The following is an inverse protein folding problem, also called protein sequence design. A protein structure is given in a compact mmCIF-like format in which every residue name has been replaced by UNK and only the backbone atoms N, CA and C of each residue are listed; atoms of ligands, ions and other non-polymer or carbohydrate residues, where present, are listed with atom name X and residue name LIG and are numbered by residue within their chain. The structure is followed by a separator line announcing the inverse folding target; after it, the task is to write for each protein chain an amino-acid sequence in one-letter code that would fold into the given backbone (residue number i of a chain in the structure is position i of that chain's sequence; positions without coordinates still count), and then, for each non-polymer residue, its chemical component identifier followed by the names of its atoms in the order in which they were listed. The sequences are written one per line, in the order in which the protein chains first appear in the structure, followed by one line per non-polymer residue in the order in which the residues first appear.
data_IF_416842349663
#
_entry.id   IF_416842349663
#
_cell.length_a   1.000
_cell.length_b   1.000
_cell.length_c   1.000
_cell.angle_alpha   90.00
_cell.angle_beta   90.00
_cell.angle_gamma   90.00
#
_symmetry.space_group_name_H-M   'P 1'
#
loop_
_entity.id
_entity.type
_entity.pdbx_description
1 polymer ?
#
# COMPACT_ATOMS: atom_id res chain seq x y z
N UNK A 1 9.17 -2.70 19.83
CA UNK A 1 10.80 -2.63 20.76
C UNK A 1 10.95 -3.75 20.85
N UNK A 2 9.79 -5.06 20.87
CA UNK A 2 10.64 -6.81 20.79
C UNK A 2 11.73 -6.82 19.29
N UNK A 3 11.39 -6.60 18.08
CA UNK A 3 12.27 -6.69 17.41
C UNK A 3 13.82 -6.01 17.23
N UNK A 4 13.81 -4.88 17.62
CA UNK A 4 14.96 -3.83 18.07
C UNK A 4 16.03 -4.93 18.66
N UNK A 5 15.42 -5.35 19.97
CA UNK A 5 16.37 -6.68 21.11
C UNK A 5 16.82 -7.78 20.30
N UNK A 6 15.71 -8.47 19.60
CA UNK A 6 15.90 -9.81 18.62
C UNK A 6 16.79 -9.62 17.81
N UNK A 7 16.92 -8.67 16.65
CA UNK A 7 17.44 -8.29 16.04
C UNK A 7 19.39 -8.78 16.42
N UNK A 8 19.57 -8.63 17.44
CA UNK A 8 20.54 -8.21 18.14
C UNK A 8 21.16 -9.26 19.26
N UNK A 9 20.13 -10.72 19.46
CA UNK A 9 20.41 -11.66 20.04
C UNK A 9 19.63 -11.26 21.42
N UNK A 10 19.57 -10.23 21.82
CA UNK A 10 19.06 -9.74 23.25
C UNK A 10 17.77 -9.92 23.98
N UNK A 11 17.57 -9.79 25.26
CA UNK A 11 16.24 -9.52 25.53
C UNK A 11 16.17 -8.09 26.10
N UNK A 12 15.04 -7.85 26.83
CA UNK A 12 14.72 -6.85 27.73
C UNK A 12 13.75 -7.04 28.72
N UNK A 13 13.98 -5.92 29.98
CA UNK A 13 13.03 -5.87 30.82
C UNK A 13 12.31 -3.90 30.64
N UNK A 14 11.22 -3.92 30.29
CA UNK A 14 10.51 -2.81 30.12
C UNK A 14 9.73 -2.33 30.90
N UNK A 15 9.53 -1.26 31.42
CA UNK A 15 8.58 -0.51 32.11
C UNK A 15 7.53 -0.02 31.64
N UNK A 16 5.69 -0.68 31.53
CA UNK A 16 5.18 0.15 31.27
C UNK A 16 4.51 1.44 31.42
N UNK A 17 4.94 1.96 32.60
CA UNK A 17 4.57 3.11 33.01
C UNK A 17 5.49 3.99 32.68
N UNK A 18 6.68 3.96 31.98
CA UNK A 18 7.67 4.68 31.83
C UNK A 18 7.24 5.53 30.22
N UNK A 19 6.22 4.74 29.42
CA UNK A 19 6.03 5.17 28.30
C UNK A 19 5.27 6.42 28.46
N UNK A 20 5.40 7.16 27.44
CA UNK A 20 4.66 8.24 27.42
C UNK A 20 3.16 8.20 27.06
N UNK A 21 1.90 8.72 27.71
CA UNK A 21 0.83 7.95 27.37
C UNK A 21 -0.13 9.49 27.87
N UNK A 22 -1.01 9.89 27.03
CA UNK A 22 -1.91 11.07 27.06
C UNK A 22 -3.23 10.06 27.52
N UNK A 23 -3.29 8.89 27.83
CA UNK A 23 -4.66 8.70 28.44
C UNK A 23 -4.56 7.50 29.19
N UNK A 24 -4.41 7.79 30.53
CA UNK A 24 -4.21 7.21 32.33
C UNK A 24 -5.34 6.03 32.12
N UNK A 25 -6.13 6.02 31.53
CA UNK A 25 -7.51 4.99 31.63
C UNK A 25 -6.99 3.58 30.62
N UNK A 26 -5.94 4.06 29.68
CA UNK A 26 -5.79 2.50 28.88
C UNK A 26 -5.35 1.48 29.64
N UNK A 27 -5.61 0.33 29.85
CA UNK A 27 -4.95 -1.40 29.96
C UNK A 27 -3.35 -1.14 29.21
N UNK A 28 -3.11 -2.40 30.12
CA UNK A 28 -1.38 -2.47 29.44
C UNK A 28 -1.08 -3.32 28.10
N UNK A 29 -2.40 -3.51 27.59
CA UNK A 29 -2.43 -4.33 26.39
C UNK A 29 -2.78 -3.04 25.27
N UNK A 30 -3.37 -1.89 25.23
CA UNK A 30 -3.77 -0.83 24.76
C UNK A 30 -2.63 -0.30 24.79
N UNK A 31 -2.08 0.49 26.20
CA UNK A 31 -1.04 0.67 26.12
C UNK A 31 0.42 0.50 25.15
N UNK A 32 0.46 -0.91 25.35
CA UNK A 32 1.46 -1.55 24.66
C UNK A 32 1.27 -2.12 22.97
N UNK A 33 0.37 -2.50 22.35
CA UNK A 33 -0.44 -2.64 21.29
C UNK A 33 -0.81 -1.29 19.89
N UNK A 34 -0.72 -0.28 20.41
CA UNK A 34 -1.09 0.96 20.10
C UNK A 34 -0.25 0.85 18.77
N UNK A 35 -1.30 1.60 17.64
CA UNK A 35 -0.27 1.81 16.67
C UNK A 35 -0.17 3.53 16.26
N UNK A 36 -0.18 4.01 17.58
CA UNK A 36 -0.07 5.93 17.63
C UNK A 36 1.23 6.07 16.95
N UNK A 37 1.17 7.33 15.89
CA UNK A 37 1.98 7.88 14.89
C UNK A 37 3.16 8.22 15.73
N UNK A 38 3.92 8.96 14.88
CA UNK A 38 5.42 9.48 15.35
C UNK A 38 6.07 9.04 16.34
N UNK A 39 6.08 7.67 16.67
CA UNK A 39 6.60 7.31 17.35
C UNK A 39 8.09 6.12 16.87
N UNK A 40 9.05 6.71 17.61
CA UNK A 40 10.17 5.84 17.27
C UNK A 40 11.10 5.31 18.30
N UNK A 41 11.94 4.18 17.73
CA UNK A 41 12.50 3.32 18.93
C UNK A 41 14.02 3.29 18.98
N UNK A 42 14.43 3.55 20.14
CA UNK A 42 15.82 3.46 19.79
C UNK A 42 16.98 2.41 20.97
N UNK A 43 18.20 2.26 20.63
CA UNK A 43 19.33 1.88 21.69
C UNK A 43 19.97 3.00 21.67
N UNK A 44 20.06 3.39 23.22
CA UNK A 44 21.12 4.35 23.06
C UNK A 44 22.10 3.36 24.26
N UNK A 45 23.54 4.06 24.28
CA UNK A 45 24.70 3.47 25.48
C UNK A 45 24.36 4.22 26.24
N UNK A 46 24.30 3.97 27.66
CA UNK A 46 23.97 4.33 28.85
C UNK A 46 25.32 5.88 29.17
N UNK A 47 26.35 5.56 28.62
CA UNK A 47 27.44 6.72 28.60
C UNK A 47 26.77 8.23 28.04
N UNK A 48 25.74 7.72 26.47
CA UNK A 48 25.44 8.89 25.63
C UNK A 48 24.36 9.43 26.24
N UNK A 49 23.93 8.85 26.97
CA UNK A 49 22.34 9.24 27.40
C UNK A 49 22.04 11.00 27.30
N UNK A 50 23.27 11.33 28.32
CA UNK A 50 23.40 12.62 28.10
C UNK A 50 23.36 13.65 27.03
N UNK A 51 24.10 12.93 26.19
CA UNK A 51 24.48 13.67 24.74
C UNK A 51 22.82 13.50 24.09
N UNK A 52 22.58 12.38 23.88
CA UNK A 52 20.63 12.45 23.26
C UNK A 52 19.89 13.42 24.40
N UNK A 53 19.99 13.11 25.50
CA UNK A 53 18.99 14.28 26.47
C UNK A 53 19.36 15.72 25.69
N UNK A 54 20.27 16.34 25.81
CA UNK A 54 20.31 17.70 25.45
C UNK A 54 20.18 17.60 24.01
N UNK A 55 20.36 16.62 22.95
CA UNK A 55 19.72 16.94 21.39
C UNK A 55 18.20 17.24 21.59
N UNK A 56 17.77 15.73 22.34
CA UNK A 56 16.16 15.69 22.37
C UNK A 56 15.42 17.16 23.03
N UNK A 57 16.07 17.51 23.89
CA UNK A 57 15.59 19.04 24.50
C UNK A 57 15.85 20.37 23.85
N UNK A 58 16.95 20.21 23.19
CA UNK A 58 17.34 21.10 22.12
C UNK A 58 16.07 21.14 20.62
N UNK A 59 15.43 20.30 19.98
CA UNK A 59 15.13 19.77 19.52
C UNK A 59 13.29 20.27 19.88
N UNK A 60 13.48 19.90 21.03
CA UNK A 60 11.84 20.03 21.15
C UNK A 60 11.08 18.33 21.02
N UNK A 61 11.70 17.35 21.15
CA UNK A 61 11.47 16.16 20.77
C UNK A 61 11.73 15.30 22.15
N UNK A 62 9.84 15.07 22.26
CA UNK A 62 9.61 14.33 23.24
C UNK A 62 10.22 13.01 23.46
N UNK A 63 11.23 12.31 24.64
CA UNK A 63 11.72 11.26 24.61
C UNK A 63 11.16 10.29 26.36
N UNK A 64 11.26 9.30 26.12
CA UNK A 64 11.41 8.59 27.53
C UNK A 64 12.56 7.33 27.08
N UNK A 65 13.05 6.68 28.43
CA UNK A 65 13.61 5.84 28.54
C UNK A 65 12.61 4.68 28.99
N UNK A 66 12.68 3.86 28.40
CA UNK A 66 11.58 2.72 28.91
C UNK A 66 11.64 1.40 29.20
N UNK A 67 13.06 1.13 29.02
CA UNK A 67 13.62 -0.03 29.82
C UNK A 67 15.50 -0.26 29.14
N UNK A 68 15.85 -1.48 29.31
CA UNK A 68 17.03 -1.74 29.49
C UNK A 68 17.33 -3.25 28.17
N UNK A 69 17.95 -3.25 28.00
CA UNK A 69 18.34 -4.16 27.21
C UNK A 69 19.32 -5.40 28.05
N UNK A 70 19.18 -6.38 28.00
CA UNK A 70 19.52 -7.36 28.95
C UNK A 70 20.44 -8.91 27.78
N UNK A 71 21.32 -9.59 28.55
CA UNK A 71 21.80 -11.11 27.87
C UNK A 71 20.91 -11.84 27.33
N UNK A 72 19.97 -12.20 28.89
CA UNK A 72 19.25 -13.11 28.71
C UNK A 72 18.10 -12.60 27.51
N UNK A 73 17.65 -14.02 26.91
CA UNK A 73 16.75 -13.68 25.57
C UNK A 73 15.24 -13.82 26.04
N UNK A 74 14.71 -13.31 26.83
CA UNK A 74 13.77 -12.68 27.66
C UNK A 74 12.78 -11.97 27.42
N UNK A 75 11.91 -11.51 27.23
CA UNK A 75 11.02 -10.15 27.42
C UNK A 75 9.95 -10.26 28.43
N UNK A 76 10.17 -9.36 29.23
CA UNK A 76 9.80 -8.76 30.26
C UNK A 76 9.21 -7.25 30.55
N UNK A 77 7.90 -6.79 30.41
CA UNK A 77 6.95 -5.88 31.08
C UNK A 77 6.27 -6.06 32.03
N UNK A 78 7.17 -4.72 33.20
CA UNK A 78 6.29 -4.63 34.33
C UNK A 78 5.26 -3.17 34.30
N UNK A 79 4.34 -3.31 35.53
CA UNK A 79 3.38 -2.09 35.54
C UNK A 79 3.70 -2.27 36.95
N UNK A 80 4.13 -1.30 37.04
CA UNK A 80 4.46 -0.39 38.33
C UNK A 80 3.25 0.07 38.97
N UNK A 81 2.22 0.59 38.64
CA UNK A 81 0.76 0.71 38.61
C UNK A 81 -0.05 -0.23 39.02
N UNK A 82 -0.08 -1.13 38.57
CA UNK A 82 -1.15 -2.43 38.35
C UNK A 82 -0.13 -3.60 39.84
N UNK A 83 1.41 -3.00 39.90
CA UNK A 83 2.30 -4.45 40.36
C UNK A 83 1.61 -5.54 39.69
N UNK A 84 1.82 -5.57 38.33
CA UNK A 84 1.85 -7.04 37.52
C UNK A 84 3.04 -6.99 36.74
N UNK A 85 3.16 -8.12 36.07
CA UNK A 85 4.44 -8.69 35.08
C UNK A 85 3.05 -9.08 34.05
N UNK A 86 2.82 -7.82 33.04
CA UNK A 86 1.53 -8.33 31.58
C UNK A 86 2.39 -8.98 30.91
N UNK A 87 3.99 -9.00 30.77
CA UNK A 87 4.15 -9.80 29.56
C UNK A 87 5.56 -10.13 30.25
N UNK A 88 5.71 -11.64 30.19
CA UNK A 88 7.08 -12.17 30.75
C UNK A 88 7.14 -13.56 30.01
N UNK A 89 7.68 -13.40 28.20
CA UNK A 89 7.57 -14.30 27.43
C UNK A 89 9.10 -14.54 26.80
N UNK A 90 9.62 -15.81 26.71
CA UNK A 90 10.64 -16.28 26.38
C UNK A 90 10.80 -15.54 24.44
N UNK A 91 12.21 -15.29 23.50
CA UNK A 91 12.06 -14.50 22.53
C UNK A 91 11.96 -15.03 21.54
N UNK A 92 12.17 -16.93 21.63
CA UNK A 92 11.90 -17.63 20.98
C UNK A 92 10.71 -18.52 20.65
N UNK A 93 9.78 -17.78 21.70
CA UNK A 93 8.65 -18.29 21.85
C UNK A 93 7.61 -17.02 21.15
N UNK A 94 8.02 -15.76 21.72
CA UNK A 94 7.60 -14.31 20.29
C UNK A 94 7.86 -14.27 19.22
N UNK A 95 9.13 -14.87 18.84
CA UNK A 95 9.18 -14.51 17.45
C UNK A 95 9.04 -16.15 16.62
N UNK A 96 8.69 -17.47 17.34
CA UNK A 96 8.36 -18.61 16.76
C UNK A 96 8.18 -18.52 15.41
N UNK A 97 8.27 -18.92 14.00
CA UNK A 97 7.58 -18.90 12.64
C UNK A 97 7.34 -19.68 12.60
N UNK A 98 5.85 -19.89 12.23
CA UNK A 98 4.73 -20.37 11.83
C UNK A 98 5.85 -21.48 10.32
N UNK A 99 4.96 -22.73 9.89
CA UNK A 99 5.46 -23.37 8.99
C UNK A 99 5.10 -22.35 7.45
N UNK A 100 5.81 -21.60 6.59
CA UNK A 100 6.15 -20.96 5.65
C UNK A 100 4.84 -21.23 4.67
N UNK A 101 3.88 -20.86 4.41
CA UNK A 101 2.55 -20.54 3.31
C UNK A 101 3.16 -21.72 2.46
N UNK A 102 2.55 -22.73 1.74
CA UNK A 102 2.41 -23.22 0.54
C UNK A 102 1.23 -23.28 -0.37
N UNK A 103 1.51 -22.37 -1.12
CA UNK A 103 0.21 -22.10 -2.17
C UNK A 103 0.03 -22.53 -3.62
N UNK A 104 -0.67 -23.53 -4.02
CA UNK A 104 -1.15 -23.61 -5.23
C UNK A 104 -2.12 -23.14 -5.70
N UNK A 105 -1.61 -22.55 -6.89
CA UNK A 105 -2.78 -21.97 -7.36
C UNK A 105 -2.65 -22.15 -8.98
N UNK A 106 -3.81 -22.07 -9.33
CA UNK A 106 -4.04 -22.53 -11.09
C UNK A 106 -3.95 -21.40 -11.97
N UNK A 107 -3.21 -21.11 -12.88
CA UNK A 107 -3.46 -19.70 -13.83
C UNK A 107 -4.29 -20.11 -14.11
N UNK A 108 -5.47 -18.65 -14.45
CA UNK A 108 -6.85 -18.89 -14.86
C UNK A 108 -6.64 -17.95 -16.28
N UNK A 109 -6.76 -18.67 -17.22
CA UNK A 109 -6.80 -17.81 -19.04
C UNK A 109 -8.36 -17.17 -18.99
N UNK A 110 -8.18 -15.66 -18.62
CA UNK A 110 -9.37 -15.28 -18.54
C UNK A 110 -9.86 -14.98 -20.22
N UNK A 111 -11.37 -15.08 -20.68
CA UNK A 111 -11.79 -14.96 -22.09
C UNK A 111 -12.04 -13.48 -22.24
N UNK A 112 -10.88 -12.56 -22.83
CA UNK A 112 -11.28 -11.18 -22.73
C UNK A 112 -12.19 -11.34 -24.34
N UNK A 113 -12.96 -10.11 -24.12
CA UNK A 113 -13.16 -9.97 -25.62
C UNK A 113 -12.19 -9.63 -26.67
N UNK A 114 -12.25 -9.96 -28.18
CA UNK A 114 -11.06 -9.84 -28.99
C UNK A 114 -10.89 -8.30 -28.76
N UNK A 115 -9.81 -7.49 -28.75
CA UNK A 115 -9.49 -6.45 -29.33
C UNK A 115 -10.15 -5.94 -30.79
N UNK A 116 -11.12 -4.99 -30.14
CA UNK A 116 -11.82 -4.28 -31.38
C UNK A 116 -11.27 -2.69 -31.69
N UNK A 117 -10.51 -2.72 -33.26
CA UNK A 117 -9.98 -1.47 -33.31
C UNK A 117 -11.28 -0.91 -34.27
N UNK A 118 -12.34 -1.16 -33.93
CA UNK A 118 -13.45 -0.27 -34.70
C UNK A 118 -14.32 0.47 -33.90
N UNK A 119 -13.82 0.40 -32.19
CA UNK A 119 -14.42 1.40 -31.18
C UNK A 119 -15.77 1.28 -31.39
N UNK A 120 -16.85 0.73 -32.02
CA UNK A 120 -18.53 0.73 -32.45
C UNK A 120 -19.02 0.51 -31.60
N UNK A 121 -18.52 -0.32 -30.16
CA UNK A 121 -19.35 -0.55 -29.29
C UNK A 121 -19.43 0.75 -28.16
N UNK A 122 -18.49 2.08 -28.83
CA UNK A 122 -18.20 3.17 -28.09
C UNK A 122 -18.86 4.29 -28.41
N UNK A 123 -19.79 3.94 -29.81
CA UNK A 123 -20.45 5.00 -30.51
C UNK A 123 -21.50 5.27 -30.34
N UNK A 124 -22.14 4.04 -29.35
CA UNK A 124 -23.67 4.25 -29.50
C UNK A 124 -24.68 5.06 -28.24
N UNK A 125 -23.71 5.91 -27.49
CA UNK A 125 -24.75 6.89 -26.63
C UNK A 125 -24.73 8.32 -26.80
N UNK A 126 -24.58 8.66 -27.66
CA UNK A 126 -25.13 9.87 -28.45
C UNK A 126 -26.16 10.14 -29.47
N UNK A 127 -27.48 10.12 -28.86
CA UNK A 127 -28.68 10.83 -29.28
C UNK A 127 -29.44 10.22 -30.33
N UNK A 128 -30.41 8.85 -29.98
CA UNK A 128 -31.54 8.93 -30.89
C UNK A 128 -32.65 8.72 -29.56
N UNK A 129 -33.37 10.21 -29.60
CA UNK A 129 -35.02 9.71 -28.93
C UNK A 129 -35.75 8.78 -29.97
N UNK A 130 -36.79 8.71 -29.70
CA UNK A 130 -37.78 8.07 -30.75
C UNK A 130 -37.76 6.81 -30.96
N UNK A 131 -39.03 6.03 -31.43
CA UNK A 131 -39.62 5.01 -31.83
C UNK A 131 -39.09 3.48 -31.72
N UNK A 132 -39.82 2.31 -30.91
CA UNK A 132 -39.81 1.43 -31.07
C UNK A 132 -39.97 0.50 -32.33
N UNK A 133 -39.17 -0.43 -32.72
CA UNK A 133 -39.61 -1.87 -33.56
C UNK A 133 -38.70 -2.70 -33.45
N UNK A 134 -39.69 -3.94 -32.80
CA UNK A 134 -39.23 -5.09 -33.75
C UNK A 134 -38.10 -6.48 -33.60
N UNK A 135 -38.05 -6.71 -32.72
CA UNK A 135 -37.05 -8.06 -32.56
C UNK A 135 -36.92 -9.10 -33.79
N UNK A 136 -36.46 -9.37 -34.57
CA UNK A 136 -36.11 -10.32 -35.37
C UNK A 136 -34.74 -11.40 -35.54
N UNK A 137 -35.13 -12.53 -34.64
CA UNK A 137 -33.76 -13.47 -34.41
C UNK A 137 -33.48 -13.87 -36.42
N UNK A 138 -32.82 -14.06 -36.19
CA UNK A 138 -32.22 -14.91 -37.17
C UNK A 138 -30.53 -15.89 -37.30
N UNK A 139 -30.80 -17.07 -36.54
CA UNK A 139 -29.95 -18.12 -37.15
C UNK A 139 -29.24 -18.26 -38.34
N UNK A 140 -28.06 -18.62 -38.44
CA UNK A 140 -27.00 -19.35 -39.54
C UNK A 140 -25.46 -19.67 -38.79
N UNK A 141 -25.19 -20.93 -37.82
CA UNK A 141 -25.24 -22.06 -38.94
C UNK A 141 -23.57 -21.99 -39.02
N UNK A 142 -22.70 -23.01 -38.24
CA UNK A 142 -21.39 -23.48 -38.44
C UNK A 142 -21.43 -24.03 -39.71
N UNK A 143 -19.89 -23.84 -39.98
CA UNK A 143 -19.02 -25.00 -40.60
C UNK A 143 -17.70 -24.44 -40.72
N UNK A 144 -17.49 -25.81 -40.50
CA UNK A 144 -15.58 -26.06 -40.08
C UNK A 144 -14.56 -26.11 -40.77
N UNK A 145 -13.80 -25.98 -41.11
CA UNK A 145 -12.27 -26.53 -41.89
C UNK A 145 -11.47 -25.74 -41.33
N UNK A 146 -10.17 -26.33 -41.08
CA UNK A 146 -9.04 -26.61 -41.01
C UNK A 146 -8.08 -25.79 -41.97
N UNK A 147 -6.73 -25.24 -41.25
CA UNK A 147 -5.28 -25.27 -41.27
C UNK A 147 -4.44 -24.24 -40.58
N UNK A 148 -3.93 -24.62 -39.96
CA UNK A 148 -2.57 -24.06 -40.21
C UNK A 148 -1.52 -22.82 -39.99
N UNK A 149 -1.37 -22.21 -38.95
CA UNK A 149 -0.19 -21.33 -38.98
C UNK A 149 0.34 -19.94 -38.84
N UNK A 150 0.99 -19.58 -37.61
CA UNK A 150 1.97 -18.35 -37.73
C UNK A 150 0.88 -17.34 -37.21
N UNK A 151 0.78 -16.50 -35.75
CA UNK A 151 -0.25 -15.45 -35.37
C UNK A 151 0.65 -14.31 -35.79
N UNK A 152 0.17 -13.87 -36.66
CA UNK A 152 0.91 -12.70 -37.83
C UNK A 152 0.79 -11.60 -36.40
N UNK A 153 1.61 -10.52 -36.45
CA UNK A 153 1.93 -9.32 -35.85
C UNK A 153 0.44 -8.33 -36.88
N UNK A 154 -0.53 -7.77 -35.69
CA UNK A 154 -1.60 -7.17 -36.63
C UNK A 154 -0.82 -6.06 -37.12
N UNK A 155 -0.90 -6.09 -38.21
CA UNK A 155 -0.49 -5.02 -38.85
C UNK A 155 -1.55 -3.76 -38.79
N UNK A 156 -1.36 -2.94 -38.33
CA UNK A 156 -2.32 -1.79 -38.37
C UNK A 156 -2.67 -0.54 -39.90
N UNK A 157 -3.60 -1.71 -40.56
CA UNK A 157 -4.25 -0.68 -41.46
C UNK A 157 -5.50 -0.15 -40.98
N UNK A 158 -5.18 1.36 -41.34
CA UNK A 158 -6.02 1.95 -40.93
C UNK A 158 -6.81 2.37 -41.87
N UNK A 159 -8.14 1.40 -42.26
CA UNK A 159 -9.22 1.79 -42.79
C UNK A 159 -10.03 2.93 -42.72
N UNK A 160 -10.18 3.86 -43.38
CA UNK A 160 -10.94 5.27 -43.67
C UNK A 160 -11.81 4.49 -44.12
N UNK A 161 -13.11 4.24 -43.66
CA UNK A 161 -14.32 4.47 -44.08
C UNK A 161 -15.50 4.56 -43.06
N UNK A 162 -16.47 5.39 -43.03
CA UNK A 162 -17.53 6.30 -42.37
C UNK A 162 -17.34 5.89 -40.89
N UNK A 163 -17.95 7.17 -40.64
CA UNK A 163 -17.87 7.34 -38.66
C UNK A 163 -17.30 6.71 -37.64
N UNK A 164 -15.63 6.59 -37.97
CA UNK A 164 -14.47 7.27 -36.74
C UNK A 164 -15.11 8.02 -36.09
N UNK A 165 -15.22 8.57 -34.64
CA UNK A 165 -15.09 9.74 -33.70
C UNK A 165 -14.40 10.36 -34.72
N UNK A 166 -14.71 11.97 -35.00
CA UNK A 166 -13.62 12.81 -35.69
C UNK A 166 -12.51 12.57 -34.49
N UNK A 167 -11.22 11.79 -34.51
CA UNK A 167 -9.70 12.10 -33.77
C UNK A 167 -9.94 13.01 -32.33
N UNK A 168 -10.53 14.23 -32.70
CA UNK A 168 -11.09 15.47 -32.15
C UNK A 168 -11.46 15.17 -30.63
N UNK A 169 -12.44 13.99 -31.02
CA UNK A 169 -13.67 13.73 -29.67
C UNK A 169 -12.79 12.65 -29.09
N UNK A 170 -11.98 11.64 -29.49
CA UNK A 170 -11.40 10.63 -28.58
C UNK A 170 -10.28 11.42 -28.04
N UNK A 171 -9.30 12.48 -28.64
CA UNK A 171 -8.73 12.96 -27.46
C UNK A 171 -9.24 13.91 -26.63
N UNK A 172 -10.83 14.53 -26.75
CA UNK A 172 -11.28 15.21 -25.75
C UNK A 172 -11.31 14.12 -24.54
N UNK A 173 -11.85 12.53 -25.10
CA UNK A 173 -12.65 11.99 -23.76
C UNK A 173 -11.17 11.66 -23.05
N UNK A 174 -10.39 11.20 -24.43
CA UNK A 174 -9.08 10.97 -23.02
C UNK A 174 -8.07 11.82 -22.06
N UNK A 175 -8.39 13.36 -22.88
CA UNK A 175 -7.73 13.97 -21.61
C UNK A 175 -8.93 14.49 -20.61
N UNK A 176 -9.95 14.04 -20.63
CA UNK A 176 -10.52 14.15 -19.88
C UNK A 176 -10.72 13.31 -18.81
N UNK A 177 -10.28 11.44 -19.18
CA UNK A 177 -10.05 10.29 -18.01
C UNK A 177 -8.94 10.48 -16.67
N UNK A 178 -9.38 10.63 -15.82
CA UNK A 178 -8.86 10.78 -14.63
C UNK A 178 -7.28 10.56 -14.67
N UNK A 179 -7.28 8.82 -15.40
CA UNK A 179 -5.66 8.72 -15.11
C UNK A 179 -4.93 9.30 -16.37
N UNK A 180 -5.49 9.96 -17.12
CA UNK A 180 -4.71 10.75 -18.14
C UNK A 180 -4.35 12.47 -18.06
N UNK A 181 -5.64 12.71 -17.43
CA UNK A 181 -5.98 14.04 -17.14
C UNK A 181 -4.98 14.73 -15.98
N UNK A 182 -4.70 15.95 -16.23
CA UNK A 182 -3.42 16.60 -15.87
C UNK A 182 -3.70 16.19 -14.03
N UNK A 183 -2.54 16.32 -13.55
CA UNK A 183 -2.51 15.91 -12.24
C UNK A 183 -1.93 16.64 -11.14
N UNK A 184 -2.32 17.89 -11.67
CA UNK A 184 -1.72 19.45 -10.94
C UNK A 184 -2.00 19.41 -9.43
N UNK A 185 -3.29 19.18 -9.16
CA UNK A 185 -4.53 19.21 -7.95
C UNK A 185 -3.60 18.00 -6.59
N UNK A 186 -2.87 17.09 -7.68
CA UNK A 186 -2.21 15.98 -6.51
C UNK A 186 -0.58 16.80 -6.32
N UNK A 187 -0.21 17.57 -7.09
CA UNK A 187 1.15 18.12 -6.80
C UNK A 187 1.47 19.39 -6.53
N UNK A 188 0.42 20.42 -6.60
CA UNK A 188 0.86 21.39 -6.16
C UNK A 188 0.43 21.45 -4.46
N UNK A 189 -0.34 20.55 -4.10
CA UNK A 189 -1.01 20.24 -2.18
C UNK A 189 0.51 19.96 -1.19
N UNK A 190 1.35 19.33 -2.16
CA UNK A 190 2.56 18.96 -1.73
C UNK A 190 3.44 20.16 -2.00
N UNK A 191 4.06 20.61 -0.71
CA UNK A 191 5.93 21.32 -1.04
C UNK A 191 6.59 20.61 -1.71
N UNK A 192 7.33 20.97 -2.62
CA UNK A 192 8.56 20.20 -3.70
C UNK A 192 9.67 21.29 -3.58
N UNK A 193 10.07 21.65 -2.87
CA UNK A 193 11.51 23.23 -2.87
C UNK A 193 11.70 23.21 -1.28
N UNK A 194 11.66 22.42 -0.45
CA UNK A 194 11.95 23.15 0.80
C UNK A 194 13.17 22.54 1.45
N UNK A 195 13.85 21.64 0.83
CA UNK A 195 15.27 21.40 1.36
C UNK A 195 15.87 22.68 0.32
N UNK A 196 15.80 22.71 -0.67
CA UNK A 196 16.75 23.77 -2.16
C UNK A 196 17.33 22.89 -2.71
N UNK A 197 17.34 20.90 -2.65
CA UNK A 197 18.00 20.26 -3.55
C UNK A 197 17.17 19.95 -4.51
N UNK A 198 16.59 19.91 -4.68
CA UNK A 198 15.24 19.28 -5.76
C UNK A 198 15.57 20.25 -7.05
N UNK A 199 16.49 19.35 -8.09
CA UNK A 199 16.62 19.36 -9.11
C UNK A 199 15.84 19.10 -10.68
N UNK A 200 14.96 18.26 -10.56
CA UNK A 200 13.93 18.28 -11.08
C UNK A 200 12.45 17.93 -10.19
N UNK A 201 11.44 18.79 -10.69
CA UNK A 201 9.85 18.15 -10.48
C UNK A 201 9.13 18.02 -11.65
N UNK A 202 7.84 17.40 -10.93
CA UNK A 202 6.88 17.03 -12.12
C UNK A 202 6.49 17.61 -13.36
#
# INVERSE_FOLDING_TARGET
LPELVNDHGLGANFELRDIPCTEPGLSPMEIWCCEAQERYVLAVGESQIDIFKAIADRERCPFAVVGTATSERRLVLTDKLLSTVPIDVDMDTLFGKPPKMSRSAVTRHLKLPPFDTTLSSYFDSTGSTTSASSASLSTLSASTSSQSSGIPAPSLTIRSSASSPAVAEAIDRVLHLPSVGSKSFLITIGDRTVTGLIARDQ
#
